data_IF_012504044732
#
_entry.id   IF_012504044732
#
_cell.length_a   1.000
_cell.length_b   1.000
_cell.length_c   1.000
_cell.angle_alpha   90.00
_cell.angle_beta   90.00
_cell.angle_gamma   90.00
#
_symmetry.space_group_name_H-M   'P 1'
#
loop_
_entity.id
_entity.type
_entity.pdbx_description
1 polymer ?
#
# COMPACT_ATOMS: atom_id res chain seq x y z
N UNK A 1 23.58 -6.00 -3.96
CA UNK A 1 22.81 -6.31 -2.92
C UNK A 1 23.11 -4.55 -2.27
N UNK A 2 21.47 -4.57 -1.70
CA UNK A 2 21.86 -3.38 -0.82
C UNK A 2 20.23 -3.97 -0.34
N UNK A 3 20.43 -4.05 1.25
CA UNK A 3 19.28 -4.33 1.91
C UNK A 3 17.79 -4.72 0.82
N UNK A 4 17.03 -4.27 1.48
CA UNK A 4 15.37 -4.57 0.49
C UNK A 4 15.11 -3.12 -0.89
N UNK A 5 16.42 -2.27 -0.78
CA UNK A 5 16.49 -1.71 -2.29
C UNK A 5 16.98 -2.09 -3.29
N UNK A 6 17.93 -3.20 -3.31
CA UNK A 6 18.90 -3.51 -3.90
C UNK A 6 18.36 -5.62 -4.19
N UNK A 7 17.33 -5.90 -4.22
CA UNK A 7 17.57 -7.53 -4.31
C UNK A 7 18.16 -8.52 -5.38
N UNK A 8 17.87 -9.55 -5.70
CA UNK A 8 18.21 -10.49 -6.78
C UNK A 8 16.84 -11.15 -7.28
N UNK A 9 16.10 -10.88 -6.32
CA UNK A 9 14.44 -11.06 -6.73
C UNK A 9 13.61 -10.11 -6.47
N UNK A 10 12.30 -9.60 -6.88
CA UNK A 10 11.61 -9.26 -6.54
C UNK A 10 10.22 -9.52 -6.97
N UNK A 11 9.09 -9.18 -5.79
CA UNK A 11 7.84 -9.26 -6.22
C UNK A 11 7.34 -7.91 -7.13
N UNK A 12 6.44 -8.46 -8.01
CA UNK A 12 5.89 -7.16 -8.36
C UNK A 12 4.18 -7.00 -8.29
N UNK A 13 3.32 -6.18 -8.18
CA UNK A 13 2.09 -6.23 -8.22
C UNK A 13 1.44 -5.92 -9.51
N UNK A 14 1.83 -6.77 -10.42
CA UNK A 14 1.77 -6.14 -11.61
C UNK A 14 0.54 -6.39 -12.43
N UNK A 15 0.07 -5.11 -13.11
CA UNK A 15 -1.20 -6.29 -13.95
C UNK A 15 -1.19 -5.45 -15.06
N UNK A 16 -1.92 -6.34 -16.36
CA UNK A 16 -1.86 -6.28 -17.84
C UNK A 16 -3.66 -5.87 -18.16
N UNK A 17 -3.99 -4.71 -18.30
CA UNK A 17 -5.47 -4.32 -18.46
C UNK A 17 -5.31 -4.53 -20.23
N UNK A 18 -6.15 -4.80 -20.66
CA UNK A 18 -6.74 -5.02 -21.95
C UNK A 18 -7.91 -4.45 -22.31
N UNK A 19 -7.62 -3.07 -23.19
CA UNK A 19 -8.94 -1.89 -23.75
C UNK A 19 -9.12 -1.65 -25.15
N UNK A 20 -9.67 -1.10 -25.47
CA UNK A 20 -9.71 -0.65 -26.56
C UNK A 20 -9.07 0.90 -26.81
N UNK A 21 -8.50 1.14 -28.09
CA UNK A 21 -8.03 2.16 -28.10
C UNK A 21 -8.62 3.80 -27.39
N UNK A 22 -10.00 3.83 -27.62
CA UNK A 22 -11.22 4.85 -26.99
C UNK A 22 -11.20 4.99 -25.52
N UNK A 23 -11.00 3.52 -25.12
CA UNK A 23 -10.57 3.34 -24.11
C UNK A 23 -9.46 3.87 -22.84
N UNK A 24 -8.31 3.90 -23.22
CA UNK A 24 -6.94 4.05 -22.56
C UNK A 24 -7.17 4.97 -21.93
N UNK A 25 -7.89 6.59 -22.20
CA UNK A 25 -7.80 7.37 -21.08
C UNK A 25 -8.92 7.28 -20.20
N UNK A 26 -9.64 6.59 -19.85
CA UNK A 26 -10.67 5.94 -19.00
C UNK A 26 -9.85 5.24 -18.20
N UNK A 27 -8.98 4.10 -18.43
CA UNK A 27 -8.21 2.58 -17.95
C UNK A 27 -7.47 3.66 -17.09
N UNK A 28 -6.44 4.63 -17.55
CA UNK A 28 -5.35 5.18 -17.05
C UNK A 28 -6.16 5.66 -16.43
N UNK A 29 -7.16 7.20 -16.00
CA UNK A 29 -7.51 7.14 -14.70
C UNK A 29 -8.01 6.83 -14.22
N UNK A 30 -8.54 5.06 -14.20
CA UNK A 30 -8.79 4.20 -12.70
C UNK A 30 -7.75 3.79 -12.36
N UNK A 31 -7.16 3.54 -12.84
CA UNK A 31 -5.31 3.43 -12.55
C UNK A 31 -4.43 4.32 -11.88
N UNK A 32 -5.24 5.43 -12.10
CA UNK A 32 -4.36 6.90 -11.38
C UNK A 32 -5.61 6.81 -10.29
N UNK A 33 -6.66 6.67 -9.76
CA UNK A 33 -7.57 6.83 -8.89
C UNK A 33 -6.85 5.59 -7.29
N UNK A 34 -6.71 4.13 -8.09
CA UNK A 34 -6.13 3.45 -7.50
C UNK A 34 -4.97 3.94 -6.60
N UNK A 35 -3.68 4.48 -7.24
CA UNK A 35 -2.66 5.07 -6.92
C UNK A 35 -3.12 6.41 -5.87
N UNK A 36 -3.86 7.20 -6.04
CA UNK A 36 -4.29 8.36 -5.29
C UNK A 36 -4.56 7.29 -3.70
N UNK A 37 -5.34 6.14 -3.70
CA UNK A 37 -6.22 5.60 -2.88
C UNK A 37 -4.87 5.07 -2.18
N UNK A 38 -3.78 4.56 -2.48
CA UNK A 38 -2.77 4.00 -2.15
C UNK A 38 -1.90 4.97 -1.29
N UNK A 39 -1.06 6.02 -2.01
CA UNK A 39 -1.19 7.38 -1.29
C UNK A 39 -1.08 7.86 -0.23
N UNK A 40 -2.70 8.28 -0.03
CA UNK A 40 -3.57 8.63 0.62
C UNK A 40 -3.51 7.79 2.16
N UNK A 41 -3.69 6.61 1.73
CA UNK A 41 -3.79 5.40 3.38
C UNK A 41 -2.39 5.02 3.47
N UNK A 42 -1.33 5.57 3.00
CA UNK A 42 0.24 4.77 3.42
C UNK A 42 0.42 7.08 3.88
N UNK A 43 -0.59 7.91 3.57
CA UNK A 43 0.25 9.51 4.40
C UNK A 43 1.23 9.77 3.33
N UNK A 44 1.44 9.30 1.80
CA UNK A 44 2.37 9.61 1.01
C UNK A 44 1.89 11.33 0.23
N UNK A 45 2.27 11.76 0.76
CA UNK A 45 1.86 13.93 0.35
C UNK A 45 2.61 14.40 -0.79
N UNK A 46 4.16 13.93 -0.51
CA UNK A 46 4.90 14.26 -1.43
C UNK A 46 5.61 13.39 -2.74
N UNK A 47 5.28 13.55 -3.66
CA UNK A 47 5.86 13.31 -4.86
C UNK A 47 5.56 13.58 -6.00
N UNK A 48 6.23 13.76 -6.81
CA UNK A 48 6.84 14.15 -8.48
C UNK A 48 6.10 12.93 -9.19
N UNK A 49 5.25 13.13 -9.86
CA UNK A 49 4.76 12.42 -11.66
C UNK A 49 5.37 12.75 -12.36
N UNK A 50 6.36 12.01 -13.48
CA UNK A 50 6.87 12.07 -14.84
C UNK A 50 5.94 11.62 -15.64
N UNK A 51 5.59 12.40 -16.77
CA UNK A 51 5.20 11.43 -17.98
C UNK A 51 6.81 11.65 -19.06
N UNK A 52 6.91 10.38 -19.14
CA UNK A 52 7.79 9.93 -20.38
C UNK A 52 7.55 9.71 -21.71
N UNK A 53 7.90 10.58 -22.44
CA UNK A 53 7.46 10.33 -23.65
C UNK A 53 8.32 10.33 -24.82
N UNK A 54 8.10 9.82 -26.04
CA UNK A 54 9.07 9.29 -27.01
C UNK A 54 10.04 10.70 -27.60
N UNK A 55 11.24 10.14 -27.90
CA UNK A 55 12.35 11.09 -28.19
C UNK A 55 12.22 11.89 -30.10
N UNK A 56 11.41 12.97 -30.13
CA UNK A 56 11.12 13.79 -31.13
C UNK A 56 11.85 13.35 -32.18
N UNK A 57 13.44 13.67 -31.82
CA UNK A 57 14.22 12.89 -33.31
C UNK A 57 14.62 11.51 -33.24
N UNK A 58 14.83 10.54 -32.54
CA UNK A 58 15.29 9.57 -32.63
C UNK A 58 13.95 8.49 -32.44
N UNK A 59 13.42 8.32 -33.44
CA UNK A 59 12.40 7.07 -33.35
C UNK A 59 12.71 6.04 -33.49
N UNK A 60 13.33 5.45 -34.38
CA UNK A 60 13.60 4.28 -35.10
C UNK A 60 13.91 3.13 -33.06
N UNK A 61 13.79 3.73 -32.33
CA UNK A 61 14.05 2.58 -31.12
C UNK A 61 12.66 2.12 -30.24
N UNK A 62 11.37 3.02 -31.50
CA UNK A 62 10.38 2.69 -30.88
C UNK A 62 9.66 1.43 -31.50
N UNK A 63 8.70 0.83 -31.04
CA UNK A 63 7.81 -0.26 -32.36
C UNK A 63 6.25 0.36 -31.80
N UNK A 64 5.84 -0.15 -32.91
CA UNK A 64 4.06 0.53 -33.28
C UNK A 64 3.96 1.35 -34.29
N UNK A 65 2.96 1.91 -34.65
CA UNK A 65 2.57 2.99 -35.91
C UNK A 65 2.45 4.35 -35.34
N UNK A 66 2.90 5.67 -35.64
CA UNK A 66 3.07 6.64 -35.40
C UNK A 66 1.66 7.06 -34.64
N UNK A 67 0.54 6.87 -35.55
CA UNK A 67 -1.11 6.80 -34.45
C UNK A 67 -1.15 6.31 -33.23
N UNK A 68 -0.80 5.64 -33.10
CA UNK A 68 -0.83 4.29 -31.93
C UNK A 68 0.26 5.21 -30.69
N UNK A 69 1.12 5.96 -31.08
CA UNK A 69 2.28 6.19 -30.08
C UNK A 69 1.25 7.93 -29.78
N UNK A 70 1.22 9.01 -30.62
CA UNK A 70 0.69 9.88 -30.71
C UNK A 70 -0.89 10.07 -30.10
N UNK A 71 -1.83 8.77 -30.01
CA UNK A 71 -2.81 8.57 -29.16
C UNK A 71 -2.59 8.09 -27.85
N UNK A 72 -1.87 7.19 -27.62
CA UNK A 72 -1.16 6.80 -26.33
C UNK A 72 -0.13 8.21 -25.35
N UNK A 73 0.22 8.93 -26.04
CA UNK A 73 0.79 10.26 -25.83
C UNK A 73 0.11 10.96 -25.25
N UNK A 74 -0.96 11.67 -25.69
CA UNK A 74 -1.79 12.13 -25.71
C UNK A 74 -3.25 11.69 -24.44
N UNK A 75 -3.07 10.29 -24.36
CA UNK A 75 -4.54 9.60 -23.34
C UNK A 75 -3.76 10.08 -22.09
N UNK A 76 -2.18 10.25 -21.97
CA UNK A 76 -1.63 10.13 -20.46
C UNK A 76 -1.29 11.49 -20.32
N UNK A 77 -1.46 12.53 -21.01
CA UNK A 77 -1.41 14.40 -20.64
C UNK A 77 -2.52 14.18 -20.64
N UNK A 78 -3.53 14.16 -21.21
CA UNK A 78 -5.17 14.41 -20.48
C UNK A 78 -5.76 13.68 -19.56
N UNK A 79 -5.13 12.48 -19.56
CA UNK A 79 -5.53 11.74 -17.60
C UNK A 79 -4.96 12.59 -16.87
N UNK A 80 -3.76 12.93 -16.89
CA UNK A 80 -3.28 13.56 -16.13
C UNK A 80 -3.70 15.15 -15.48
N UNK A 81 -3.94 15.46 -16.60
CA UNK A 81 -4.92 17.15 -16.59
C UNK A 81 -6.32 16.63 -16.08
N UNK A 82 -6.85 16.18 -16.10
CA UNK A 82 -7.86 15.94 -16.00
C UNK A 82 -8.22 15.09 -14.06
N UNK A 83 -7.33 14.69 -13.52
CA UNK A 83 -7.29 14.33 -12.57
C UNK A 83 -6.56 15.46 -11.70
N UNK A 84 -5.39 16.74 -12.42
CA UNK A 84 -5.26 18.08 -11.91
C UNK A 84 -3.67 17.53 -10.87
N UNK A 85 -3.01 16.42 -11.80
CA UNK A 85 -1.97 16.27 -11.06
C UNK A 85 -0.67 16.83 -11.95
N UNK A 86 0.28 17.58 -11.25
CA UNK A 86 1.14 17.94 -12.05
C UNK A 86 1.97 17.33 -12.04
N UNK A 87 2.47 16.72 -13.53
CA UNK A 87 3.11 15.95 -13.96
C UNK A 87 4.47 16.70 -14.82
N UNK A 88 5.46 16.53 -14.49
CA UNK A 88 6.97 16.82 -15.05
C UNK A 88 6.59 15.78 -16.82
N UNK A 89 6.91 16.78 -18.14
CA UNK A 89 6.73 15.92 -19.27
C UNK A 89 8.57 15.82 -19.86
N UNK A 90 8.68 14.53 -20.02
CA UNK A 90 10.20 14.24 -20.35
C UNK A 90 10.32 13.59 -20.77
N UNK A 91 10.93 14.15 -22.46
CA UNK A 91 11.07 13.53 -24.15
C UNK A 91 12.43 12.39 -24.30
N UNK A 92 12.21 11.55 -24.72
CA UNK A 92 13.11 9.95 -25.15
C UNK A 92 13.46 9.50 -23.80
N UNK A 93 12.56 9.53 -22.36
CA UNK A 93 12.54 7.85 -21.66
C UNK A 93 11.33 7.33 -21.62
N UNK A 94 10.32 7.81 -22.40
CA UNK A 94 9.35 6.43 -22.54
C UNK A 94 10.45 4.79 -22.98
N UNK A 95 9.79 3.74 -22.32
CA UNK A 95 10.09 2.80 -23.16
C UNK A 95 9.66 2.25 -24.98
N UNK A 96 9.95 1.27 -25.16
CA UNK A 96 10.58 1.19 -26.26
C UNK A 96 9.08 0.97 -27.08
N UNK A 97 8.50 0.78 -26.41
CA UNK A 97 6.62 0.14 -26.50
C UNK A 97 5.67 1.13 -26.03
N UNK A 98 6.24 2.14 -25.15
CA UNK A 98 4.92 2.99 -24.58
C UNK A 98 5.30 4.07 -24.23
N UNK A 99 4.92 5.46 -24.36
CA UNK A 99 4.89 6.05 -22.92
C UNK A 99 4.44 5.64 -21.86
N UNK A 100 5.32 6.52 -20.71
CA UNK A 100 5.03 5.96 -18.93
C UNK A 100 4.59 7.22 -18.22
N UNK A 101 3.96 6.81 -17.37
CA UNK A 101 3.60 7.56 -15.90
C UNK A 101 4.25 7.63 -15.43
N UNK A 102 5.69 7.47 -14.78
CA UNK A 102 6.52 7.88 -13.55
C UNK A 102 6.38 8.14 -12.47
N UNK A 103 5.71 7.83 -11.77
CA UNK A 103 5.71 7.90 -9.77
C UNK A 103 5.84 6.41 -9.81
N UNK A 104 5.03 6.13 -10.18
CA UNK A 104 4.89 4.14 -10.03
C UNK A 104 4.52 3.53 -11.94
N UNK A 105 5.73 2.89 -12.14
CA UNK A 105 5.78 2.45 -13.86
C UNK A 105 4.50 2.05 -14.28
N UNK A 106 4.24 2.98 -15.02
CA UNK A 106 2.92 2.81 -16.12
C UNK A 106 3.28 2.48 -17.73
N UNK A 107 3.21 1.34 -18.10
CA UNK A 107 3.59 1.72 -19.33
C UNK A 107 1.94 1.01 -20.46
N UNK A 108 2.23 1.57 -21.29
CA UNK A 108 1.08 1.33 -22.45
C UNK A 108 1.65 0.15 -23.57
N UNK A 109 1.33 -1.22 -23.82
CA UNK A 109 1.97 -1.75 -24.55
C UNK A 109 1.31 -2.34 -26.03
N UNK A 110 1.81 -2.01 -26.77
CA UNK A 110 1.04 -2.33 -28.20
C UNK A 110 1.81 -3.86 -28.90
N UNK A 111 2.94 -3.72 -28.28
CA UNK A 111 3.99 -4.86 -28.59
C UNK A 111 3.56 -6.83 -28.14
N UNK A 112 2.88 -6.78 -26.95
CA UNK A 112 2.34 -8.23 -26.75
C UNK A 112 1.16 -8.30 -27.61
N UNK A 113 0.19 -7.52 -27.71
CA UNK A 113 -0.85 -7.90 -27.97
C UNK A 113 -0.78 -8.32 -29.57
N UNK A 114 0.33 -8.30 -30.27
CA UNK A 114 0.19 -8.12 -31.46
C UNK A 114 1.44 -9.68 -31.13
N UNK A 115 2.32 -9.85 -30.50
CA UNK A 115 3.09 -11.04 -30.62
C UNK A 115 2.46 -12.36 -30.07
N UNK A 116 1.30 -11.85 -29.21
CA UNK A 116 0.25 -13.03 -28.69
C UNK A 116 -1.06 -13.14 -29.48
N UNK A 117 -1.08 -12.78 -30.52
CA UNK A 117 -1.88 -12.32 -31.61
C UNK A 117 -3.53 -12.52 -30.82
N UNK A 118 -3.45 -11.53 -30.42
CA UNK A 118 -4.55 -11.34 -29.29
C UNK A 118 -5.53 -10.50 -30.11
N UNK A 119 -6.88 -11.16 -30.14
CA UNK A 119 -7.91 -10.19 -30.76
C UNK A 119 -9.05 -9.99 -30.42
N UNK A 120 -9.97 -8.88 -30.47
CA UNK A 120 -11.73 -9.03 -29.79
C UNK A 120 -12.55 -8.87 -30.90
N UNK A 121 -13.74 -9.06 -31.19
CA UNK A 121 -14.83 -8.88 -32.09
C UNK A 121 -15.30 -7.51 -31.86
N UNK A 122 -15.00 -5.96 -32.48
CA UNK A 122 -15.96 -4.85 -32.60
C UNK A 122 -16.96 -4.74 -32.84
N UNK A 123 -17.83 -3.81 -32.46
CA UNK A 123 -19.30 -3.76 -32.72
C UNK A 123 -19.28 -4.31 -34.29
N UNK A 124 -18.67 -3.66 -35.05
CA UNK A 124 -18.39 -3.50 -36.51
C UNK A 124 -18.39 -4.89 -36.85
N UNK A 125 -18.55 -6.13 -35.88
CA UNK A 125 -18.30 -7.33 -36.06
C UNK A 125 -16.96 -7.94 -37.09
N UNK A 126 -15.90 -7.09 -36.63
CA UNK A 126 -14.53 -7.53 -37.18
C UNK A 126 -13.37 -7.48 -36.06
N UNK A 127 -12.51 -8.32 -36.41
CA UNK A 127 -11.17 -8.60 -35.46
C UNK A 127 -10.33 -7.05 -34.91
N UNK A 128 -10.28 -7.20 -34.60
CA UNK A 128 -9.64 -5.70 -34.03
C UNK A 128 -8.27 -6.25 -32.66
N UNK A 129 -7.31 -5.45 -32.68
CA UNK A 129 -6.26 -5.81 -32.06
C UNK A 129 -6.19 -4.78 -30.82
N UNK A 130 -6.27 -5.39 -29.33
CA UNK A 130 -6.27 -4.69 -28.13
C UNK A 130 -5.10 -3.97 -27.99
N UNK A 131 -5.35 -2.85 -27.14
CA UNK A 131 -4.35 -2.08 -26.29
C UNK A 131 -3.67 -2.68 -25.02
N UNK A 132 -2.89 -2.80 -24.54
CA UNK A 132 -2.57 -3.14 -23.24
C UNK A 132 -2.01 -2.04 -22.48
N UNK A 133 -2.42 -1.69 -21.16
CA UNK A 133 -1.97 -0.91 -20.42
C UNK A 133 -0.95 -2.18 -18.56
N UNK A 134 -0.02 -1.63 -18.72
CA UNK A 134 1.06 -2.30 -18.15
C UNK A 134 1.23 -1.84 -16.63
N UNK A 135 0.10 -2.35 -15.39
CA UNK A 135 0.45 -0.95 -14.24
C UNK A 135 1.33 -1.87 -13.02
N UNK A 136 1.88 -1.11 -12.47
CA UNK A 136 2.79 -1.87 -11.24
C UNK A 136 3.02 -0.73 -10.22
N UNK A 137 1.54 -0.53 -9.33
CA UNK A 137 1.65 0.51 -8.20
C UNK A 137 2.13 0.12 -7.19
N UNK A 138 2.75 -0.67 -6.59
CA UNK A 138 3.98 -0.72 -6.02
C UNK A 138 5.34 -0.86 -6.74
N UNK A 139 5.38 -1.52 -7.49
CA UNK A 139 6.77 -1.52 -8.55
C UNK A 139 7.30 -2.81 -7.66
N UNK A 140 7.89 -2.98 -7.23
CA UNK A 140 9.23 -3.88 -6.49
C UNK A 140 8.49 -3.95 -5.30
N UNK A 141 7.62 -4.98 -4.43
CA UNK A 141 7.23 -4.95 -3.07
C UNK A 141 8.02 -4.68 -2.38
N UNK A 142 9.30 -5.04 -2.14
CA UNK A 142 10.77 -5.07 -1.21
C UNK A 142 11.32 -3.58 -1.53
N UNK A 143 11.55 -2.98 -2.39
CA UNK A 143 11.55 -1.52 -2.33
C UNK A 143 10.93 -0.97 -1.33
N UNK A 144 9.32 -1.10 -2.09
CA UNK A 144 8.24 -0.46 -1.21
C UNK A 144 7.74 -0.39 0.25
N UNK A 145 8.10 -1.30 0.82
CA UNK A 145 8.41 -2.14 1.95
C UNK A 145 9.58 -0.90 2.86
N UNK A 146 10.76 -0.83 1.97
CA UNK A 146 11.82 -0.22 2.52
C UNK A 146 11.43 1.58 2.62
N UNK A 147 11.17 2.09 1.57
CA UNK A 147 10.50 3.44 1.12
C UNK A 147 9.64 3.45 2.02
N UNK A 148 8.32 2.68 2.75
CA UNK A 148 7.68 3.04 3.61
C UNK A 148 7.98 2.65 5.10
N UNK A 149 8.94 1.26 5.31
CA UNK A 149 10.39 1.65 6.51
C UNK A 149 10.69 2.78 7.08
N UNK A 150 11.06 3.31 5.81
CA UNK A 150 11.77 5.16 5.96
C UNK A 150 11.01 6.20 6.29
N UNK A 151 10.06 6.06 5.09
CA UNK A 151 9.03 7.07 5.34
C UNK A 151 8.03 7.13 6.91
N UNK A 152 7.68 6.19 7.12
CA UNK A 152 7.24 5.84 8.82
C UNK A 152 8.08 5.87 9.45
N UNK A 153 9.59 5.86 9.55
CA UNK A 153 10.29 5.82 10.70
C UNK A 153 10.02 4.64 11.61
N UNK A 154 9.51 3.45 11.12
CA UNK A 154 8.87 1.94 11.17
C UNK A 154 7.65 2.43 12.15
N UNK A 155 7.31 3.64 12.51
CA UNK A 155 5.65 3.70 12.94
C UNK A 155 4.43 3.61 12.10
N UNK A 156 3.80 2.05 11.65
CA UNK A 156 3.31 1.84 10.99
C UNK A 156 1.85 2.53 10.95
N UNK A 157 0.77 2.79 10.30
CA UNK A 157 -0.39 3.11 10.80
C UNK A 157 -1.27 1.80 11.19
N UNK A 158 -2.22 1.63 12.05
CA UNK A 158 -2.34 1.24 12.71
C UNK A 158 -3.08 -0.46 12.34
N UNK A 159 -3.52 -0.53 11.18
CA UNK A 159 -4.22 -1.12 10.33
C UNK A 159 -2.95 -1.82 9.72
N UNK A 160 -1.39 -1.52 9.35
CA UNK A 160 -0.62 -2.02 8.40
C UNK A 160 0.50 -2.87 9.37
N UNK A 161 0.40 -2.07 10.76
CA UNK A 161 1.23 -2.84 11.67
C UNK A 161 1.14 -4.09 11.29
N UNK A 162 2.41 -5.18 11.90
CA UNK A 162 2.19 -6.69 11.78
C UNK A 162 1.75 -6.81 13.61
N UNK A 163 2.23 -6.16 14.34
CA UNK A 163 2.18 -6.96 15.76
C UNK A 163 1.40 -5.28 16.55
N UNK A 164 -0.14 -4.82 16.46
CA UNK A 164 -0.67 -3.89 17.10
C UNK A 164 -0.98 -4.03 18.22
N UNK A 165 -1.02 -5.10 18.65
CA UNK A 165 -1.13 -5.54 20.54
C UNK A 165 -0.58 -6.24 20.71
N UNK A 166 0.21 -6.04 21.95
CA UNK A 166 1.04 -7.07 22.77
C UNK A 166 0.67 -7.05 24.20
N UNK A 167 0.36 -8.03 24.58
CA UNK A 167 0.01 -8.42 26.40
C UNK A 167 1.08 -8.64 27.52
N UNK A 168 1.20 -8.21 28.43
CA UNK A 168 2.49 -7.94 28.93
C UNK A 168 1.46 -8.51 30.65
N UNK A 169 2.07 -9.60 30.99
CA UNK A 169 1.57 -10.43 32.30
C UNK A 169 3.04 -9.83 32.91
N UNK A 170 2.26 -9.41 34.36
CA UNK A 170 3.30 -8.69 35.41
C UNK A 170 4.04 -9.68 36.09
N UNK A 171 3.45 -11.05 36.21
CA UNK A 171 4.51 -12.56 36.51
C UNK A 171 3.31 -13.53 36.28
N UNK A 172 3.83 -14.65 36.02
CA UNK A 172 3.85 -16.25 35.23
C UNK A 172 2.17 -16.30 35.76
N UNK A 173 1.57 -16.29 37.07
CA UNK A 173 0.91 -16.47 37.60
C UNK A 173 -0.13 -15.60 36.80
N UNK A 174 -0.41 -14.90 36.06
CA UNK A 174 -0.94 -14.39 35.04
C UNK A 174 -1.09 -14.66 33.00
N UNK A 175 -0.31 -15.47 32.91
CA UNK A 175 -0.04 -15.90 32.02
C UNK A 175 -1.08 -16.26 31.57
N UNK A 176 -2.34 -16.92 31.54
CA UNK A 176 -3.24 -17.63 31.37
C UNK A 176 -4.37 -16.54 30.75
N UNK A 177 -4.28 -15.40 32.18
CA UNK A 177 -5.17 -14.51 31.59
C UNK A 177 -5.00 -13.56 30.29
N UNK A 178 -3.36 -13.55 30.18
CA UNK A 178 -2.69 -12.78 29.26
C UNK A 178 -3.06 -13.53 27.97
N UNK A 179 -3.05 -14.46 28.07
CA UNK A 179 -3.35 -15.61 26.79
C UNK A 179 -4.87 -15.54 26.41
N UNK A 180 -5.68 -15.23 27.21
CA UNK A 180 -7.31 -14.92 27.31
C UNK A 180 -7.38 -14.11 26.95
N UNK A 181 -6.92 -12.94 26.75
CA UNK A 181 -7.16 -11.56 26.19
C UNK A 181 -6.72 -11.37 25.00
N UNK A 182 -5.21 -11.92 24.59
CA UNK A 182 -4.89 -12.10 23.26
C UNK A 182 -5.84 -13.01 22.28
N UNK A 183 -6.36 -14.69 23.14
CA UNK A 183 -7.09 -14.75 22.01
C UNK A 183 -8.48 -14.36 21.57
N UNK A 184 -9.01 -13.31 22.84
CA UNK A 184 -9.80 -12.36 22.53
C UNK A 184 -10.06 -11.19 21.77
N UNK A 185 -8.57 -10.93 21.30
CA UNK A 185 -8.65 -9.77 20.90
C UNK A 185 -8.24 -10.25 19.08
N UNK A 186 -7.78 -11.34 18.97
CA UNK A 186 -7.28 -11.77 17.45
C UNK A 186 -8.38 -12.37 16.91
N UNK A 187 -9.50 -13.23 18.01
CA UNK A 187 -11.07 -13.50 17.42
C UNK A 187 -11.42 -12.25 16.79
N UNK A 188 -10.99 -11.14 16.85
CA UNK A 188 -11.79 -9.81 16.53
C UNK A 188 -10.91 -9.21 15.29
N UNK A 189 -9.82 -10.07 14.87
CA UNK A 189 -9.03 -9.77 13.74
C UNK A 189 -7.91 -8.94 14.21
N UNK A 190 -7.33 -8.43 15.45
CA UNK A 190 -6.76 -7.36 15.98
C UNK A 190 -5.74 -8.34 16.49
N UNK A 191 -3.93 -8.14 15.44
CA UNK A 191 -3.17 -9.00 15.58
C UNK A 191 -2.28 -8.69 16.72
N UNK A 192 -2.34 -9.98 18.20
CA UNK A 192 -2.10 -9.79 19.43
C UNK A 192 -1.01 -10.52 19.59
N UNK A 193 0.06 -10.11 20.32
CA UNK A 193 0.93 -11.38 21.38
C UNK A 193 0.56 -11.21 22.12
N UNK A 194 1.51 -12.00 22.88
CA UNK A 194 1.57 -12.08 24.73
C UNK A 194 3.40 -12.56 25.07
N UNK A 195 3.62 -11.64 25.62
CA UNK A 195 5.34 -11.76 25.86
C UNK A 195 4.85 -12.02 27.58
N UNK A 196 5.04 -13.53 27.65
CA UNK A 196 5.12 -14.13 29.10
C UNK A 196 6.71 -14.37 29.10
N UNK A 197 7.71 -13.90 29.05
CA UNK A 197 8.93 -14.11 29.26
C UNK A 197 9.08 -13.64 30.39
N UNK A 198 9.94 -14.57 31.34
CA UNK A 198 10.24 -14.40 32.89
C UNK A 198 10.92 -13.12 32.90
N UNK A 199 10.54 -11.91 33.08
CA UNK A 199 11.19 -10.87 32.98
C UNK A 199 10.45 -9.57 33.57
N UNK A 200 11.18 -8.76 34.09
CA UNK A 200 10.69 -7.57 34.74
C UNK A 200 10.02 -6.55 33.65
N UNK A 201 8.81 -5.91 34.28
CA UNK A 201 7.84 -5.63 33.59
C UNK A 201 8.30 -4.27 32.87
N UNK A 202 8.89 -3.26 33.56
CA UNK A 202 9.72 -2.82 32.49
C UNK A 202 11.14 -2.56 31.53
N UNK A 203 11.50 -4.21 31.90
CA UNK A 203 11.97 -4.31 30.54
C UNK A 203 11.13 -4.93 29.17
N UNK A 204 9.92 -5.27 29.48
CA UNK A 204 9.33 -6.19 28.64
C UNK A 204 8.54 -4.63 27.77
N UNK A 205 8.27 -3.87 28.86
CA UNK A 205 8.27 -2.19 28.11
C UNK A 205 8.80 -2.18 27.07
N UNK A 206 10.27 -1.77 27.37
CA UNK A 206 10.60 -1.24 27.07
C UNK A 206 11.41 -1.84 25.27
N UNK A 207 11.06 -3.32 25.50
CA UNK A 207 11.54 -4.46 24.50
C UNK A 207 10.52 -3.80 23.72
N UNK A 208 9.37 -4.26 23.61
CA UNK A 208 8.15 -3.83 22.91
C UNK A 208 8.38 -2.13 22.44
N UNK A 209 8.45 -1.33 23.03
CA UNK A 209 8.34 -0.11 22.76
C UNK A 209 9.56 0.16 21.37
N UNK A 210 10.83 -0.40 21.89
CA UNK A 210 11.97 -0.72 20.72
C UNK A 210 11.29 -1.16 19.34
N UNK A 211 10.28 -2.38 19.33
CA UNK A 211 9.66 -2.66 18.16
C UNK A 211 8.71 -2.21 17.69
N UNK A 212 8.26 -1.22 18.10
CA UNK A 212 7.63 -0.11 17.24
C UNK A 212 6.02 -0.60 17.48
N UNK A 213 5.33 -1.41 18.97
CA UNK A 213 4.08 -2.15 18.87
C UNK A 213 3.56 -0.78 19.32
N UNK A 214 2.53 -0.50 18.86
CA UNK A 214 1.26 0.36 19.08
C UNK A 214 1.30 0.57 20.51
N UNK A 215 0.31 -0.68 20.75
CA UNK A 215 -0.40 -0.71 22.13
C UNK A 215 0.22 -1.87 22.96
N UNK A 216 0.24 -1.38 24.54
CA UNK A 216 0.40 -2.40 25.31
C UNK A 216 -0.44 -3.21 26.17
N UNK A 217 -1.05 -4.52 26.58
CA UNK A 217 -1.62 -3.87 27.50
C UNK A 217 -0.75 -5.21 29.18
N UNK A 218 -1.09 -4.17 29.91
CA UNK A 218 -0.52 -4.53 31.07
C UNK A 218 -1.53 -5.17 31.85
N UNK A 219 -0.94 -6.66 32.17
CA UNK A 219 -2.14 -7.77 33.03
C UNK A 219 -1.68 -8.18 34.47
N UNK A 220 -2.24 -7.70 35.41
CA UNK A 220 -1.97 -8.17 37.15
C UNK A 220 -3.16 -9.11 37.64
N UNK A 221 -3.74 -9.04 38.73
CA UNK A 221 -4.33 -9.09 39.67
C UNK A 221 -5.70 -8.59 39.54
N UNK A 222 -5.38 -7.31 39.55
CA UNK A 222 -6.55 -5.92 39.59
C UNK A 222 -7.31 -6.32 38.33
N UNK A 223 -6.53 -6.83 36.85
CA UNK A 223 -6.64 -6.42 36.03
C UNK A 223 -7.49 -8.09 35.41
N UNK A 224 -6.93 -8.86 36.31
CA UNK A 224 -7.65 -10.28 36.26
C UNK A 224 -8.71 -10.34 36.47
N UNK A 225 -9.14 -9.81 37.79
CA UNK A 225 -10.50 -10.14 38.70
C UNK A 225 -11.20 -9.56 37.82
N UNK A 226 -11.35 -7.61 37.50
CA UNK A 226 -11.99 -7.22 36.99
C UNK A 226 -12.42 -7.41 35.37
N UNK A 227 -11.86 -8.02 35.06
CA UNK A 227 -12.14 -8.00 33.45
C UNK A 227 -11.53 -7.13 32.34
N UNK A 228 -10.44 -6.72 32.75
CA UNK A 228 -9.85 -5.30 32.05
C UNK A 228 -8.03 -5.21 32.01
N UNK A 229 -7.88 -4.42 31.06
CA UNK A 229 -6.58 -4.69 30.73
C UNK A 229 -6.04 -3.06 31.37
N UNK A 230 -5.07 -2.86 31.30
CA UNK A 230 -4.25 -1.46 31.87
C UNK A 230 -3.67 -1.40 30.36
N UNK A 231 -3.74 0.11 29.64
CA UNK A 231 -3.33 -0.02 28.21
C UNK A 231 -2.59 1.30 28.22
N UNK A 232 -1.25 1.00 27.78
CA UNK A 232 -0.10 1.92 27.45
C UNK A 232 -0.23 1.64 25.70
N UNK A 233 0.40 3.39 25.34
CA UNK A 233 0.35 3.46 24.08
C UNK A 233 2.11 4.05 23.64
N UNK A 234 2.67 3.04 22.76
CA UNK A 234 4.36 3.63 22.33
C UNK A 234 4.29 5.19 22.39
N UNK A 235 5.51 5.47 23.16
CA UNK A 235 5.74 7.46 23.00
C UNK A 235 5.09 7.99 23.93
N UNK A 236 3.43 7.42 24.23
CA UNK A 236 2.54 8.22 25.02
C UNK A 236 2.31 7.79 26.55
N UNK A 237 2.53 6.84 26.95
CA UNK A 237 2.77 5.80 28.35
C UNK A 237 0.85 5.37 28.26
N UNK A 238 0.95 5.51 29.89
CA UNK A 238 -0.07 4.60 30.58
C UNK A 238 -1.01 5.88 30.29
N UNK A 239 -2.09 5.13 29.84
CA UNK A 239 -3.39 5.50 28.90
C UNK A 239 -4.90 5.22 30.48
N UNK A 240 -4.26 4.74 31.32
CA UNK A 240 -5.36 3.70 32.21
C UNK A 240 -6.22 2.57 32.08
N UNK A 241 -7.29 1.65 33.12
CA UNK A 241 -7.65 0.36 33.03
C UNK A 241 -8.79 0.38 32.03
N UNK A 242 -9.12 -0.60 30.85
CA UNK A 242 -10.46 -0.44 30.55
C UNK A 242 -11.13 -2.13 30.45
N UNK A 243 -12.23 -1.87 30.33
CA UNK A 243 -12.93 -3.46 29.49
C UNK A 243 -11.96 -3.73 28.33
N UNK A 244 -11.76 -5.44 28.45
CA UNK A 244 -11.37 -6.15 26.72
C UNK A 244 -12.26 -6.01 26.07
N UNK A 245 -13.63 -5.53 26.20
CA UNK A 245 -14.48 -5.10 25.02
C UNK A 245 -14.54 -3.96 24.36
N UNK A 246 -14.32 -3.11 25.36
CA UNK A 246 -14.55 -1.52 24.76
C UNK A 246 -12.90 -1.05 24.18
N UNK A 247 -11.77 -2.14 24.68
CA UNK A 247 -10.45 -1.58 24.27
C UNK A 247 -10.37 -2.25 22.51
N UNK A 248 -11.24 -3.62 22.21
CA UNK A 248 -11.42 -4.20 21.25
C UNK A 248 -11.85 -3.01 20.22
N UNK A 249 -13.17 -2.49 20.44
CA UNK A 249 -14.14 -1.23 20.01
C UNK A 249 -13.02 -0.45 19.52
N UNK A 250 -12.52 0.10 20.26
CA UNK A 250 -11.50 1.98 20.06
C UNK A 250 -11.07 1.00 18.90
N UNK A 251 -9.94 -0.01 19.23
CA UNK A 251 -8.37 -0.87 17.84
C UNK A 251 -9.50 -0.65 17.16
N UNK A 252 -10.69 -1.89 16.42
CA UNK A 252 -11.58 -1.65 15.14
C UNK A 252 -12.08 -0.31 14.93
N UNK A 253 -12.42 0.42 15.43
CA UNK A 253 -12.98 2.06 14.72
C UNK A 253 -11.72 2.71 14.36
N UNK A 254 -10.66 2.69 15.41
CA UNK A 254 -9.14 3.54 14.77
C UNK A 254 -9.01 2.73 13.36
N UNK A 255 -8.58 1.33 13.07
CA UNK A 255 -8.29 1.01 12.06
C UNK A 255 -9.45 1.27 10.96
N UNK A 256 -10.85 0.97 10.87
CA UNK A 256 -11.33 1.79 10.55
C UNK A 256 -11.78 3.25 9.95
N UNK A 257 -11.14 3.82 10.87
CA UNK A 257 -11.09 5.26 10.36
C UNK A 257 -10.07 5.48 9.83
N UNK A 258 -8.94 4.73 9.85
CA UNK A 258 -7.44 5.24 9.09
C UNK A 258 -7.72 4.46 7.57
N UNK A 259 -8.14 3.08 7.62
CA UNK A 259 -9.01 3.20 6.22
C UNK A 259 -9.51 3.32 5.58
N UNK A 260 -10.67 4.36 5.72
CA UNK A 260 -11.82 4.88 5.13
C UNK A 260 -11.43 6.56 5.01
N UNK A 261 -10.46 6.97 5.71
CA UNK A 261 -10.11 8.25 6.05
C UNK A 261 -10.44 8.95 4.25
N UNK A 262 -9.86 7.93 3.36
CA UNK A 262 -9.62 8.56 1.93
C UNK A 262 -11.06 8.79 1.03
N UNK A 263 -12.21 8.10 1.72
CA UNK A 263 -13.65 8.16 1.25
C UNK A 263 -14.10 9.52 1.92
N UNK A 264 -13.67 10.06 3.03
CA UNK A 264 -14.33 10.99 3.45
C UNK A 264 -14.36 12.77 2.53
N UNK A 265 -12.96 12.41 1.89
CA UNK A 265 -12.12 13.56 1.15
C UNK A 265 -12.88 13.52 -0.62
N UNK A 266 -13.54 12.39 -0.72
CA UNK A 266 -13.96 12.33 -2.36
C UNK A 266 -14.95 12.68 -2.81
N UNK A 267 -15.95 13.22 -1.36
CA UNK A 267 -17.26 14.14 -2.01
C UNK A 267 -16.69 15.52 -1.69
#
# INVERSE_FOLDING_TARGET
LHGLTRVRGFTQDDAHLFCRPDQIKEEFCKVMDIIFIIFKALNFENFEAQISLRDQVNREKYIGSEENWERAEQAIIEACAEKGLPAKIEYGEAAFYGPKLDFMVKDVDYNLPERFDLEYTGADNKKHRPVMIHRAPFGSMERFVAVLIEHTAGHFPLWLTPDQVVVLPISEKFNDYAHEVAATLNAQDIRTQVDDRNEKIGRKIRDNELKRIPYMLIVGEKEAQEGEVSVRVQGEGDKGSVKIATFAEQIAEEVHRQLNAWQAEAK
#
